data_IF_039212926530
#
_entry.id   IF_039212926530
#
_cell.length_a   1.000
_cell.length_b   1.000
_cell.length_c   1.000
_cell.angle_alpha   90.00
_cell.angle_beta   90.00
_cell.angle_gamma   90.00
#
_symmetry.space_group_name_H-M   'P 1'
#
loop_
_entity.id
_entity.type
_entity.pdbx_description
1 polymer ?
#
# COMPACT_ATOMS: atom_id res chain seq x y z
N UNK A 1 -7.76 3.50 -2.63
CA UNK A 1 -9.07 4.00 -3.02
C UNK A 1 -9.53 6.12 -2.65
N UNK A 2 -10.03 6.90 -3.48
CA UNK A 2 -10.31 8.14 -3.43
C UNK A 2 -11.70 7.99 -2.19
N UNK A 3 -11.21 8.56 -0.97
CA UNK A 3 -12.02 9.02 -0.05
C UNK A 3 -13.33 9.13 -1.08
N UNK A 4 -14.87 8.80 -0.98
CA UNK A 4 -15.32 9.48 -1.68
C UNK A 4 -16.91 9.72 -0.62
N UNK A 5 -16.24 9.76 0.27
CA UNK A 5 -17.31 10.69 1.26
C UNK A 5 -16.28 11.65 1.69
N UNK A 6 -16.97 13.32 1.75
CA UNK A 6 -16.88 14.10 2.16
C UNK A 6 -17.94 14.98 1.58
N UNK A 7 -17.98 16.21 1.85
CA UNK A 7 -19.02 17.44 1.46
C UNK A 7 -18.75 17.83 0.06
N UNK A 8 -19.73 17.73 -0.40
CA UNK A 8 -19.53 17.61 -2.31
C UNK A 8 -20.26 19.35 -2.13
N UNK A 9 -19.68 20.46 -3.22
CA UNK A 9 -20.00 21.64 -3.47
C UNK A 9 -19.89 21.44 -4.75
N UNK A 10 -21.41 21.29 -5.46
CA UNK A 10 -21.63 21.84 -6.63
C UNK A 10 -21.76 23.49 -7.12
N UNK A 11 -21.00 23.66 -7.99
CA UNK A 11 -20.96 24.75 -9.38
C UNK A 11 -21.80 24.94 -9.74
N UNK A 12 -21.70 24.09 -10.77
CA UNK A 12 -22.64 23.64 -11.61
C UNK A 12 -23.35 22.50 -12.02
N UNK A 13 -23.87 22.32 -13.36
CA UNK A 13 -24.15 20.80 -13.20
C UNK A 13 -23.02 20.06 -13.85
N UNK A 14 -21.83 20.08 -14.74
CA UNK A 14 -20.38 19.75 -14.76
C UNK A 14 -19.35 19.85 -13.70
N UNK A 15 -19.62 20.71 -12.92
CA UNK A 15 -18.25 21.12 -11.95
C UNK A 15 -18.72 20.58 -10.49
N UNK A 16 -18.04 20.39 -9.68
CA UNK A 16 -17.92 19.85 -8.31
C UNK A 16 -16.85 19.85 -7.79
N UNK A 17 -16.88 20.65 -6.14
CA UNK A 17 -15.13 19.78 -5.31
C UNK A 17 -15.82 19.30 -4.33
N UNK A 18 -15.37 18.48 -3.49
CA UNK A 18 -15.48 17.38 -2.66
C UNK A 18 -14.27 17.56 -1.85
N UNK A 19 -14.68 17.44 -0.23
CA UNK A 19 -13.71 17.64 0.47
C UNK A 19 -14.03 16.73 1.63
N UNK A 20 -12.75 16.13 2.12
CA UNK A 20 -13.05 14.71 3.05
C UNK A 20 -11.57 14.90 4.21
N UNK A 21 -11.72 14.07 5.26
CA UNK A 21 -10.64 13.90 6.15
C UNK A 21 -10.40 12.53 6.44
N UNK A 22 -9.30 11.83 6.73
CA UNK A 22 -8.83 10.70 7.18
C UNK A 22 -8.18 10.70 8.80
N UNK A 23 -7.77 9.87 9.70
CA UNK A 23 -7.60 9.94 10.67
C UNK A 23 -7.63 8.56 11.14
N UNK A 24 -5.94 7.80 11.07
CA UNK A 24 -5.62 6.72 11.94
C UNK A 24 -4.38 6.26 12.88
N UNK A 25 -5.28 6.08 14.21
CA UNK A 25 -3.87 6.28 15.37
C UNK A 25 -4.19 5.21 16.44
N UNK A 26 -3.00 4.69 16.73
CA UNK A 26 -2.99 3.33 17.27
C UNK A 26 -2.31 3.88 18.51
N UNK A 27 -2.20 2.98 20.02
CA UNK A 27 -1.91 2.14 20.52
C UNK A 27 -0.83 0.40 20.68
N UNK A 28 0.32 1.01 21.04
CA UNK A 28 0.83 -0.01 20.58
C UNK A 28 1.97 -0.56 22.15
N UNK A 29 2.10 -1.97 22.43
CA UNK A 29 2.88 -2.39 23.56
C UNK A 29 3.24 -3.73 22.42
N UNK A 30 4.99 -3.41 22.55
CA UNK A 30 5.88 -4.40 22.25
C UNK A 30 6.60 -4.53 22.48
N UNK A 31 7.28 -5.84 23.16
CA UNK A 31 8.04 -6.89 23.68
C UNK A 31 9.72 -5.92 23.24
N UNK A 32 10.79 -6.37 24.14
CA UNK A 32 12.08 -5.92 24.20
C UNK A 32 11.84 -4.81 23.30
N UNK A 33 11.18 -3.73 23.42
CA UNK A 33 11.55 -2.30 22.62
C UNK A 33 11.34 -1.19 23.11
N UNK A 34 11.51 -1.35 24.67
CA UNK A 34 11.58 -0.34 25.69
C UNK A 34 12.83 0.14 25.41
N UNK A 35 13.15 1.64 25.73
CA UNK A 35 14.73 1.72 25.76
C UNK A 35 15.73 1.66 26.40
N UNK A 36 15.47 0.73 27.81
CA UNK A 36 16.30 -0.15 28.35
C UNK A 36 17.03 -1.40 27.95
N UNK A 37 15.83 -1.62 26.54
CA UNK A 37 16.73 -3.40 25.70
C UNK A 37 15.88 -4.42 25.90
N UNK A 38 15.05 -4.69 27.20
CA UNK A 38 14.96 -5.80 27.87
C UNK A 38 13.66 -5.59 28.23
N UNK A 39 12.12 -4.54 28.58
CA UNK A 39 10.89 -4.88 28.67
C UNK A 39 9.96 -4.15 27.62
N UNK A 40 9.08 -3.96 28.07
CA UNK A 40 8.01 -3.52 26.91
C UNK A 40 8.25 -2.10 26.53
N UNK A 41 7.60 -1.98 25.47
CA UNK A 41 7.81 -0.39 24.92
C UNK A 41 6.05 0.02 25.15
N UNK A 42 5.68 1.05 25.58
CA UNK A 42 3.76 1.02 25.11
C UNK A 42 3.60 3.00 24.66
N UNK A 43 3.52 2.66 23.27
CA UNK A 43 3.58 3.72 22.51
C UNK A 43 2.14 3.75 22.22
N UNK A 44 1.68 5.32 22.03
CA UNK A 44 0.71 5.61 21.10
C UNK A 44 1.06 6.68 19.83
N UNK A 45 0.59 6.54 18.88
CA UNK A 45 1.04 7.41 17.64
C UNK A 45 -0.45 7.80 16.80
N UNK A 46 0.27 8.53 16.06
CA UNK A 46 -0.70 8.99 14.93
C UNK A 46 -0.72 8.38 13.82
N UNK A 47 -0.98 7.70 13.33
CA UNK A 47 -0.04 6.76 12.09
C UNK A 47 -0.69 7.56 10.66
N UNK A 48 -1.67 8.14 10.51
CA UNK A 48 -1.89 8.68 9.47
C UNK A 48 -2.84 9.94 9.47
N UNK A 49 -2.89 11.13 8.87
CA UNK A 49 -3.86 12.51 8.79
C UNK A 49 -3.46 12.88 7.76
N UNK A 50 -5.18 12.35 6.68
CA UNK A 50 -5.13 12.83 5.57
C UNK A 50 -6.11 14.20 5.24
N UNK A 51 -5.85 14.74 4.73
CA UNK A 51 -7.17 15.93 3.81
C UNK A 51 -6.99 15.53 2.38
N UNK A 52 -8.50 15.20 1.85
CA UNK A 52 -8.97 14.88 0.38
C UNK A 52 -9.43 16.21 -0.24
N UNK A 53 -9.28 16.37 -1.42
CA UNK A 53 -9.89 17.21 -2.06
C UNK A 53 -9.62 16.52 -3.56
N UNK A 54 -11.17 16.66 -4.07
CA UNK A 54 -11.31 15.68 -5.24
C UNK A 54 -12.44 17.13 -5.96
N UNK A 55 -12.23 17.21 -7.27
CA UNK A 55 -13.56 17.73 -8.18
C UNK A 55 -13.24 17.13 -9.76
N UNK A 56 -14.11 18.04 -9.99
CA UNK A 56 -14.36 17.95 -11.81
C UNK A 56 -14.30 19.38 -12.15
N UNK A 57 -13.86 19.57 -13.54
CA UNK A 57 -13.98 21.16 -14.50
C UNK A 57 -15.01 20.20 -15.10
N UNK A 58 -14.87 19.18 -15.57
CA UNK A 58 -15.35 19.05 -17.07
C UNK A 58 -15.96 17.63 -16.96
N UNK A 59 -17.09 16.73 -17.84
CA UNK A 59 -17.32 15.46 -17.70
C UNK A 59 -16.25 14.47 -17.77
N UNK A 60 -15.21 14.81 -18.78
CA UNK A 60 -13.72 14.36 -18.82
C UNK A 60 -12.78 14.56 -17.87
N UNK A 61 -12.66 15.53 -17.13
CA UNK A 61 -11.63 16.01 -16.97
C UNK A 61 -11.66 16.67 -15.16
N UNK A 62 -10.84 15.69 -14.10
CA UNK A 62 -11.17 15.66 -12.95
C UNK A 62 -9.94 16.08 -12.22
N UNK A 63 -9.89 16.28 -11.16
CA UNK A 63 -8.44 16.31 -10.43
C UNK A 63 -8.69 15.97 -8.79
N UNK A 64 -7.42 15.30 -8.13
CA UNK A 64 -7.54 15.03 -6.67
C UNK A 64 -5.80 15.47 -6.64
N UNK A 65 -6.11 15.94 -5.25
CA UNK A 65 -5.28 16.58 -4.34
C UNK A 65 -5.90 15.91 -3.23
N UNK A 66 -4.92 14.74 -2.18
CA UNK A 66 -4.76 14.54 -0.91
C UNK A 66 -3.27 15.23 -0.54
N UNK A 67 -3.38 15.00 1.13
CA UNK A 67 -1.99 15.28 1.82
C UNK A 67 -1.93 14.36 2.98
N UNK A 68 -1.14 14.23 3.58
CA UNK A 68 -0.68 12.96 4.22
C UNK A 68 0.52 14.03 5.26
N UNK A 69 0.10 13.43 6.71
CA UNK A 69 0.63 13.60 7.44
C UNK A 69 1.26 12.94 7.99
N UNK A 70 2.67 12.57 8.58
CA UNK A 70 3.41 11.61 9.31
C UNK A 70 3.95 11.66 10.26
N UNK A 71 3.72 11.59 11.01
CA UNK A 71 4.36 11.35 12.38
C UNK A 71 5.96 11.08 12.81
N UNK A 72 6.83 11.32 12.25
CA UNK A 72 8.42 10.89 12.05
C UNK A 72 8.75 11.34 13.33
N UNK A 73 9.75 11.03 14.09
CA UNK A 73 10.43 11.83 15.44
C UNK A 73 10.73 12.87 15.68
N UNK A 74 10.53 14.21 14.92
CA UNK A 74 11.12 15.26 14.77
C UNK A 74 10.10 16.31 13.73
N UNK A 75 9.41 16.12 12.89
CA UNK A 75 8.46 16.88 12.27
C UNK A 75 6.77 16.62 12.07
N UNK A 76 5.99 17.35 12.20
CA UNK A 76 4.43 17.44 11.97
C UNK A 76 4.54 17.92 10.43
N UNK A 77 5.04 17.50 9.78
CA UNK A 77 4.55 17.87 8.33
C UNK A 77 3.79 17.31 7.70
N UNK A 78 2.88 17.99 7.41
CA UNK A 78 1.60 18.13 5.75
C UNK A 78 2.66 18.20 4.48
N UNK A 79 2.54 17.06 3.24
CA UNK A 79 3.41 17.01 2.15
C UNK A 79 1.52 16.52 1.86
N UNK A 80 2.39 16.75 0.07
CA UNK A 80 1.78 16.32 -1.24
C UNK A 80 1.75 15.02 -1.13
N UNK A 81 0.56 14.13 -0.80
CA UNK A 81 0.62 12.56 -1.35
C UNK A 81 0.07 12.53 -2.47
N UNK A 82 -1.24 12.74 -3.30
CA UNK A 82 -1.47 13.05 -4.36
C UNK A 82 -1.52 14.54 -4.83
N UNK A 83 -1.50 14.50 -6.66
CA UNK A 83 -1.59 15.66 -7.51
C UNK A 83 -1.91 15.33 -8.43
N UNK A 84 -3.07 15.03 -8.83
CA UNK A 84 -3.39 14.16 -10.13
C UNK A 84 -4.64 15.07 -10.84
N UNK A 85 -3.80 15.58 -12.71
CA UNK A 85 -5.14 15.85 -13.26
C UNK A 85 -5.50 14.53 -13.99
N UNK A 86 -6.84 14.37 -13.96
CA UNK A 86 -7.50 12.54 -14.70
C UNK A 86 -8.28 13.22 -15.59
N UNK A 87 -7.94 12.83 -16.77
CA UNK A 87 -8.37 12.67 -17.96
C UNK A 87 -9.05 11.38 -18.35
N UNK A 88 -10.26 11.37 -18.34
CA UNK A 88 -11.15 10.25 -18.29
C UNK A 88 -12.59 10.01 -19.50
N UNK A 89 -11.75 9.66 -20.36
CA UNK A 89 -12.76 9.18 -21.67
C UNK A 89 -13.53 8.01 -21.76
N UNK A 90 -13.65 7.02 -21.62
CA UNK A 90 -14.15 5.60 -21.80
C UNK A 90 -13.83 4.73 -20.81
N UNK A 91 -14.30 3.27 -20.92
CA UNK A 91 -13.95 2.53 -20.33
C UNK A 91 -12.39 1.69 -20.53
N UNK A 92 -12.50 1.99 -21.70
CA UNK A 92 -10.48 1.26 -22.36
C UNK A 92 -9.41 2.12 -22.10
N UNK A 93 -9.74 3.58 -22.21
CA UNK A 93 -8.12 4.15 -22.31
C UNK A 93 -8.67 5.80 -21.75
N UNK A 94 -7.69 5.46 -19.85
CA UNK A 94 -7.93 7.29 -19.31
C UNK A 94 -6.62 7.35 -18.85
N UNK A 95 -6.68 8.75 -18.70
CA UNK A 95 -5.17 9.08 -18.67
C UNK A 95 -5.07 9.91 -17.19
N UNK A 96 -4.11 9.68 -16.44
CA UNK A 96 -3.95 10.43 -15.32
C UNK A 96 -2.62 11.03 -14.88
N UNK A 97 -2.18 12.12 -14.65
CA UNK A 97 -1.00 12.93 -14.71
C UNK A 97 -0.39 13.66 -13.68
N UNK A 98 0.55 13.52 -13.10
CA UNK A 98 1.04 14.07 -11.76
C UNK A 98 1.12 13.04 -10.71
N UNK A 99 1.51 13.47 -9.28
CA UNK A 99 1.87 12.85 -8.28
C UNK A 99 1.06 11.68 -7.79
N UNK A 100 1.00 10.23 -8.23
CA UNK A 100 0.15 9.89 -8.16
C UNK A 100 0.82 8.17 -7.78
N UNK A 101 -0.23 6.96 -7.08
CA UNK A 101 0.48 5.57 -6.89
C UNK A 101 1.12 5.54 -8.64
N UNK A 102 1.76 4.38 -8.18
CA UNK A 102 2.74 4.15 -9.50
C UNK A 102 2.23 2.57 -9.56
N UNK A 103 1.70 1.56 -10.37
CA UNK A 103 0.89 0.35 -10.76
C UNK A 103 2.36 -0.55 -9.75
N UNK A 104 1.64 -1.05 -8.52
CA UNK A 104 2.44 -1.80 -8.07
C UNK A 104 1.12 -3.00 -7.27
N UNK A 105 1.61 -3.92 -6.73
CA UNK A 105 0.47 -5.04 -6.29
C UNK A 105 -0.64 -4.49 -5.72
N UNK A 106 -1.65 -5.32 -4.84
CA UNK A 106 -3.00 -5.29 -4.42
C UNK A 106 -2.58 -3.92 -3.32
N UNK A 107 -1.50 -4.20 -1.90
CA UNK A 107 -1.87 -3.84 -1.44
C UNK A 107 -1.28 -2.61 -1.16
N UNK A 108 -0.62 -2.01 -2.22
CA UNK A 108 -0.34 -0.72 -2.42
C UNK A 108 -0.89 -0.03 -3.20
N UNK A 109 -2.00 -0.37 -3.86
CA UNK A 109 -2.79 0.53 -4.75
C UNK A 109 -3.72 0.59 -3.55
N UNK A 110 -4.16 0.19 -2.82
CA UNK A 110 -5.15 0.26 -1.66
C UNK A 110 -5.01 0.91 -0.16
N UNK A 111 -3.68 0.89 -0.19
CA UNK A 111 -3.10 2.15 1.47
C UNK A 111 -3.74 1.85 2.73
N UNK A 112 -3.38 2.16 3.33
CA UNK A 112 -3.58 2.34 4.86
C UNK A 112 -5.45 2.07 5.23
N UNK A 113 -6.23 2.48 4.27
CA UNK A 113 -6.99 2.87 4.56
C UNK A 113 -8.14 1.89 4.10
N UNK A 114 -8.11 1.34 3.24
CA UNK A 114 -9.00 0.46 2.24
C UNK A 114 -8.22 -1.15 2.47
N UNK A 115 -7.41 -1.71 3.37
CA UNK A 115 -6.53 -2.43 3.71
C UNK A 115 -7.41 -3.41 4.10
N UNK A 116 -8.02 -4.66 4.41
CA UNK A 116 -8.17 -5.20 5.28
C UNK A 116 -7.93 -6.08 7.10
N UNK A 117 -6.61 -5.41 7.06
CA UNK A 117 -6.01 -5.18 8.19
C UNK A 117 -5.67 -3.70 8.86
N UNK A 118 -5.73 -3.47 9.88
CA UNK A 118 -4.66 -2.22 10.52
C UNK A 118 -3.62 -1.91 9.80
N UNK A 119 -2.49 -2.80 10.33
CA UNK A 119 -1.52 -2.17 9.46
C UNK A 119 -1.86 -3.10 8.26
N UNK A 120 -1.08 -2.60 6.85
CA UNK A 120 -1.91 -2.58 5.67
C UNK A 120 -0.55 -3.69 5.13
N UNK A 121 0.47 -3.15 5.03
CA UNK A 121 1.59 -3.76 3.69
C UNK A 121 2.51 -4.54 4.98
N UNK A 122 2.91 -5.94 4.92
CA UNK A 122 3.65 -6.65 5.24
C UNK A 122 4.77 -7.19 4.91
N UNK A 123 4.27 -7.14 3.32
CA UNK A 123 5.80 -7.47 2.58
C UNK A 123 6.63 -6.05 2.20
N UNK A 124 7.70 -6.12 1.91
CA UNK A 124 8.47 -5.26 1.25
C UNK A 124 7.61 -4.24 0.33
N UNK A 125 8.18 -2.94 0.78
CA UNK A 125 7.49 -2.03 -0.79
C UNK A 125 8.36 -2.09 -1.95
N UNK A 126 8.00 -1.72 -2.94
CA UNK A 126 8.13 -1.76 -4.20
C UNK A 126 8.99 -0.28 -3.83
N UNK A 127 10.27 0.30 -4.83
CA UNK A 127 11.01 1.18 -4.63
C UNK A 127 10.58 2.69 -4.60
N UNK A 128 9.42 3.15 -4.84
CA UNK A 128 8.46 4.16 -4.71
C UNK A 128 8.74 4.58 -3.07
N UNK A 129 8.48 3.54 -2.29
CA UNK A 129 7.95 3.37 -0.97
C UNK A 129 9.14 2.89 0.27
N UNK A 130 10.97 2.32 -0.43
CA UNK A 130 11.50 1.77 -0.08
C UNK A 130 12.97 2.83 0.21
N UNK A 131 13.47 3.06 1.17
CA UNK A 131 14.87 3.66 1.65
C UNK A 131 14.55 4.95 1.23
N UNK A 132 15.83 5.63 2.19
CA UNK A 132 16.28 7.34 2.07
C UNK A 132 15.83 7.85 0.90
N UNK A 133 16.39 7.72 -0.12
CA UNK A 133 16.68 7.59 -1.43
C UNK A 133 15.74 7.43 -2.44
N UNK A 134 14.79 6.87 -2.21
CA UNK A 134 13.85 6.08 -3.52
C UNK A 134 13.26 7.30 -3.96
N UNK A 135 12.88 7.01 -4.99
CA UNK A 135 11.76 8.04 -5.93
C UNK A 135 10.57 7.83 -5.15
N UNK A 136 9.92 9.20 -5.06
CA UNK A 136 8.88 9.38 -4.71
C UNK A 136 8.18 9.19 -3.14
N UNK A 137 7.62 8.82 -2.50
CA UNK A 137 7.14 8.60 -1.22
C UNK A 137 5.54 7.88 -1.11
N UNK A 138 5.24 6.74 -0.69
CA UNK A 138 4.06 6.10 -0.03
C UNK A 138 3.55 5.24 -1.38
N UNK A 139 4.69 5.11 -2.36
CA UNK A 139 4.19 4.08 -3.49
C UNK A 139 3.54 5.41 -4.42
N UNK A 140 3.81 6.59 -4.19
CA UNK A 140 3.56 7.67 -5.26
C UNK A 140 4.85 8.13 -6.11
N UNK A 141 4.58 8.49 -7.10
CA UNK A 141 5.78 9.18 -7.83
C UNK A 141 5.38 10.27 -8.90
N UNK A 142 5.99 11.38 -9.56
CA UNK A 142 5.28 11.85 -10.67
C UNK A 142 5.48 11.43 -11.46
N UNK A 143 4.31 11.53 -12.56
CA UNK A 143 4.24 10.59 -13.92
C UNK A 143 3.26 10.90 -14.30
N UNK A 144 2.95 9.28 -15.66
CA UNK A 144 1.68 9.48 -16.30
C UNK A 144 1.15 8.22 -16.20
N UNK A 145 0.03 7.53 -16.05
CA UNK A 145 -0.73 6.35 -16.02
C UNK A 145 -1.54 6.53 -17.06
N UNK A 146 -1.76 5.22 -17.78
CA UNK A 146 -2.92 5.29 -18.95
C UNK A 146 -3.56 4.28 -18.52
N UNK A 147 -4.66 3.61 -17.90
CA UNK A 147 -5.22 2.58 -17.62
C UNK A 147 -7.26 2.85 -18.31
N UNK A 148 -7.99 1.22 -17.92
CA UNK A 148 -8.79 1.12 -18.15
C UNK A 148 -9.29 -0.53 -18.22
N UNK A 149 -10.41 -0.62 -19.40
CA UNK A 149 -10.65 -2.04 -18.94
C UNK A 149 -10.50 -2.84 -20.83
N UNK A 150 -9.84 -3.93 -20.97
CA UNK A 150 -9.55 -4.36 -22.10
C UNK A 150 -10.55 -5.17 -22.77
N UNK A 151 -11.43 -5.73 -21.95
CA UNK A 151 -12.84 -6.71 -22.29
C UNK A 151 -14.09 -5.56 -21.98
N UNK A 152 -15.32 -6.32 -23.02
CA UNK A 152 -16.47 -5.12 -22.90
C UNK A 152 -17.55 -5.58 -21.42
N UNK A 153 -17.16 -6.87 -20.95
CA UNK A 153 -17.46 -6.99 -19.48
C UNK A 153 -16.60 -6.32 -18.23
N UNK A 154 -15.53 -5.80 -18.63
CA UNK A 154 -14.41 -4.87 -17.61
C UNK A 154 -13.79 -6.24 -16.94
N UNK A 155 -13.81 -6.83 -17.09
CA UNK A 155 -13.29 -8.57 -16.22
C UNK A 155 -11.67 -8.05 -16.41
N UNK A 156 -11.05 -7.90 -17.48
CA UNK A 156 -9.63 -7.96 -17.71
C UNK A 156 -9.17 -6.32 -17.75
N UNK A 157 -8.72 -5.98 -16.39
CA UNK A 157 -8.42 -4.47 -16.59
C UNK A 157 -6.58 -4.29 -16.51
N UNK A 158 -5.96 -2.76 -17.23
CA UNK A 158 -5.07 -2.78 -16.91
C UNK A 158 -4.42 -1.34 -16.14
N UNK A 159 -3.20 -1.52 -16.32
CA UNK A 159 -2.36 0.43 -15.94
C UNK A 159 -1.02 -0.06 -16.50
N UNK A 160 -0.86 1.22 -17.23
CA UNK A 160 0.91 1.52 -17.69
C UNK A 160 1.22 2.63 -17.04
N UNK A 161 2.42 2.77 -16.56
CA UNK A 161 2.94 4.40 -16.38
C UNK A 161 3.89 4.41 -16.61
N UNK A 162 4.52 5.56 -16.45
CA UNK A 162 5.89 6.14 -16.86
C UNK A 162 6.42 6.60 -15.56
N UNK A 163 7.58 7.12 -15.22
CA UNK A 163 7.46 7.94 -14.09
C UNK A 163 8.97 8.18 -13.37
N UNK A 164 8.84 9.17 -12.86
CA UNK A 164 10.74 9.86 -12.81
C UNK A 164 11.84 8.60 -12.10
N UNK A 165 11.25 7.73 -11.29
CA UNK A 165 12.02 7.19 -10.51
C UNK A 165 12.83 7.84 -9.31
N UNK A 166 13.95 6.89 -9.96
CA UNK A 166 15.23 7.55 -8.81
C UNK A 166 16.05 8.18 -9.47
N UNK A 167 16.01 9.67 -8.76
CA UNK A 167 16.80 11.23 -9.46
C UNK A 167 18.10 11.06 -8.65
N UNK A 168 18.87 11.32 -9.69
CA UNK A 168 20.04 11.14 -9.19
C UNK A 168 21.06 9.96 -8.39
N UNK A 169 21.97 10.57 -7.99
CA UNK A 169 22.82 9.47 -6.92
C UNK A 169 23.26 8.08 -7.90
N UNK A 170 22.79 7.00 -7.86
CA UNK A 170 23.36 5.91 -8.94
C UNK A 170 23.02 5.78 -9.68
N UNK A 171 21.28 6.58 -10.64
CA UNK A 171 21.01 7.28 -11.60
C UNK A 171 21.74 7.95 -12.38
N UNK A 172 22.91 8.12 -12.70
CA UNK A 172 23.57 9.23 -13.25
C UNK A 172 23.18 9.73 -14.77
N UNK A 173 22.15 8.79 -15.48
CA UNK A 173 21.21 8.57 -16.42
C UNK A 173 20.06 9.28 -16.90
N UNK A 174 19.44 9.40 -15.49
CA UNK A 174 18.22 9.60 -15.02
C UNK A 174 17.04 9.64 -16.28
N UNK A 175 17.25 8.00 -15.68
CA UNK A 175 16.14 6.59 -16.70
C UNK A 175 15.00 7.24 -15.69
N UNK A 176 14.06 6.84 -16.41
CA UNK A 176 12.60 6.94 -16.30
C UNK A 176 12.42 4.87 -15.10
N UNK A 177 11.55 5.43 -14.70
CA UNK A 177 10.65 4.15 -13.73
C UNK A 177 9.47 4.00 -14.79
N UNK A 178 9.31 2.58 -15.44
CA UNK A 178 8.37 2.34 -16.22
C UNK A 178 7.57 0.80 -14.49
N UNK A 179 6.50 1.05 -14.75
CA UNK A 179 5.32 0.36 -14.26
C UNK A 179 3.96 0.01 -14.98
N UNK A 180 3.76 -0.79 -14.47
CA UNK A 180 2.48 -1.84 -15.06
C UNK A 180 1.76 -2.91 -14.48
N UNK A 181 0.40 -3.20 -14.13
CA UNK A 181 -0.47 -3.71 -14.13
C UNK A 181 -1.81 -4.05 -14.73
N UNK A 182 -2.22 -5.80 -14.41
CA UNK A 182 -3.00 -6.26 -15.27
C UNK A 182 -3.79 -7.09 -14.28
N UNK A 183 -4.86 -7.12 -14.20
CA UNK A 183 -5.80 -8.29 -13.59
C UNK A 183 -7.13 -8.53 -14.32
N UNK A 184 -7.09 -9.62 -13.76
CA UNK A 184 -8.51 -10.66 -13.96
C UNK A 184 -9.30 -10.66 -12.80
N UNK A 185 -10.98 -10.40 -13.13
CA UNK A 185 -12.14 -10.46 -12.08
C UNK A 185 -12.77 -11.60 -12.60
N UNK A 186 -12.30 -12.94 -11.79
CA UNK A 186 -12.96 -13.95 -12.85
C UNK A 186 -14.46 -14.26 -12.44
N UNK A 187 -14.97 -13.19 -11.39
CA UNK A 187 -16.06 -13.35 -11.04
C UNK A 187 -16.90 -12.34 -11.28
N UNK A 188 -17.51 -11.37 -10.10
CA UNK A 188 -18.11 -9.85 -10.19
C UNK A 188 -16.89 -9.28 -9.97
N UNK A 189 -16.65 -7.96 -11.04
CA UNK A 189 -15.40 -7.26 -11.47
C UNK A 189 -15.98 -6.00 -9.84
N UNK A 190 -14.40 -5.63 -9.51
CA UNK A 190 -13.97 -4.96 -8.38
C UNK A 190 -14.54 -3.59 -8.57
N UNK A 191 -14.84 -2.87 -7.84
CA UNK A 191 -15.40 -1.28 -8.46
C UNK A 191 -14.71 -0.16 -7.18
N UNK A 192 -13.38 -0.07 -8.05
CA UNK A 192 -12.66 0.71 -7.26
C UNK A 192 -12.17 2.21 -8.57
N UNK A 193 -11.86 3.59 -8.00
CA UNK A 193 -11.90 4.45 -8.78
C UNK A 193 -9.83 3.94 -9.61
N UNK A 194 -10.69 4.79 -10.80
CA UNK A 194 -9.05 4.16 -11.56
C UNK A 194 -8.65 2.67 -11.49
N UNK A 195 -7.38 2.68 -11.03
CA UNK A 195 -7.05 1.67 -11.33
C UNK A 195 -6.35 0.77 -9.95
N UNK A 196 -6.78 2.05 -8.54
CA UNK A 196 -7.26 1.30 -7.31
C UNK A 196 -7.18 -0.08 -6.90
N UNK A 197 -7.11 -0.40 -5.80
CA UNK A 197 -7.74 -1.74 -5.28
C UNK A 197 -8.36 -1.24 -4.18
N UNK A 198 -8.99 -2.65 -3.58
CA UNK A 198 -9.29 -3.04 -1.90
C UNK A 198 -8.81 -4.05 -1.68
N UNK A 199 -8.82 -4.25 -0.32
CA UNK A 199 -8.50 -5.81 0.50
C UNK A 199 -9.94 -6.82 0.40
N UNK A 200 -11.16 -5.76 0.87
CA UNK A 200 -12.22 -6.08 1.20
C UNK A 200 -13.55 -5.13 0.56
N UNK A 201 -14.80 -5.99 0.55
CA UNK A 201 -15.60 -5.02 0.13
C UNK A 201 -16.90 -5.33 1.17
N UNK A 202 -16.56 -6.21 2.39
CA UNK A 202 -17.38 -6.28 3.27
C UNK A 202 -18.51 -6.90 2.89
N UNK A 203 -19.01 -7.72 1.94
CA UNK A 203 -19.89 -8.49 0.87
C UNK A 203 -20.66 -7.54 0.35
N UNK A 204 -20.19 -6.27 -0.02
CA UNK A 204 -21.28 -5.35 -0.92
C UNK A 204 -20.58 -5.44 -2.38
N UNK A 205 -19.43 -5.92 -2.96
CA UNK A 205 -18.83 -6.19 -3.88
C UNK A 205 -19.49 -7.06 -4.68
N UNK A 206 -20.38 -8.26 -4.21
CA UNK A 206 -20.58 -9.74 -4.72
C UNK A 206 -20.09 -10.60 -4.30
N UNK A 207 -19.63 -11.45 -5.40
CA UNK A 207 -18.97 -12.38 -5.25
C UNK A 207 -17.35 -11.81 -5.88
N UNK A 208 -16.14 -11.51 -5.21
CA UNK A 208 -15.17 -11.57 -5.64
C UNK A 208 -14.10 -12.74 -5.88
N UNK A 209 -13.43 -12.53 -7.41
CA UNK A 209 -11.93 -13.26 -7.01
C UNK A 209 -11.58 -12.92 -8.33
N UNK A 210 -10.02 -12.42 -7.63
CA UNK A 210 -9.56 -11.18 -8.64
C UNK A 210 -7.90 -12.08 -8.57
N UNK A 211 -7.54 -12.28 -9.40
CA UNK A 211 -5.76 -12.15 -9.85
C UNK A 211 -5.15 -11.08 -10.24
N UNK A 212 -4.27 -10.28 -9.53
CA UNK A 212 -3.25 -9.28 -10.12
C UNK A 212 -1.97 -9.94 -10.23
N UNK A 213 -1.30 -9.49 -12.03
CA UNK A 213 0.23 -9.21 -11.98
C UNK A 213 0.79 -8.04 -11.77
N UNK A 214 1.70 -7.48 -11.18
CA UNK A 214 2.08 -6.00 -11.53
C UNK A 214 4.10 -6.51 -11.85
N UNK A 215 4.57 -5.33 -12.56
CA UNK A 215 5.70 -5.18 -12.87
C UNK A 215 6.87 -3.27 -12.80
N UNK A 216 7.58 -3.58 -11.70
CA UNK A 216 8.45 -2.22 -12.12
C UNK A 216 10.00 -2.47 -12.91
N UNK A 217 10.38 -1.52 -13.67
CA UNK A 217 11.70 -1.58 -14.06
C UNK A 217 12.14 -0.49 -14.24
N UNK A 218 13.23 -0.10 -13.85
CA UNK A 218 14.00 1.43 -13.69
C UNK A 218 15.83 0.36 -14.03
N UNK A 219 15.93 1.18 -15.32
CA UNK A 219 17.10 1.13 -15.51
C UNK A 219 18.60 1.65 -14.33
N UNK A 220 19.58 1.12 -14.45
CA UNK A 220 20.75 1.67 -13.54
C UNK A 220 20.24 2.33 -12.33
N UNK A 221 18.87 2.00 -11.91
CA UNK A 221 18.72 2.27 -10.49
C UNK A 221 19.46 2.43 -8.99
N UNK A 222 20.21 1.74 -9.15
CA UNK A 222 21.25 1.12 -7.94
C UNK A 222 22.37 1.51 -8.54
N UNK A 223 23.33 1.36 -6.80
CA UNK A 223 24.55 1.61 -7.17
C UNK A 223 24.84 3.62 -6.63
N UNK A 224 25.94 3.70 -7.18
CA UNK A 224 26.18 5.06 -6.75
C UNK A 224 27.77 5.40 -6.02
N UNK A 225 28.12 6.07 -5.20
CA UNK A 225 29.10 6.06 -4.61
C UNK A 225 29.50 5.54 -3.34
N UNK A 226 30.22 5.18 -2.68
CA UNK A 226 29.72 4.57 -1.66
C UNK A 226 30.84 6.00 -0.74
N UNK A 227 31.11 5.20 0.62
CA UNK A 227 31.08 6.58 1.62
C UNK A 227 32.87 6.54 1.85
N UNK A 228 33.42 5.91 0.75
CA UNK A 228 34.94 6.51 0.28
C UNK A 228 35.26 7.15 -1.06
N UNK A 229 33.95 7.34 -2.02
CA UNK A 229 34.18 7.87 -2.67
C UNK A 229 34.79 7.37 -3.96
N UNK A 230 33.98 6.10 -3.82
CA UNK A 230 34.04 5.01 -5.11
C UNK A 230 32.92 4.83 -5.84
N UNK A 231 32.95 5.24 -7.41
CA UNK A 231 32.16 4.59 -7.89
C UNK A 231 31.63 3.25 -7.82
N UNK A 232 30.41 2.78 -7.35
CA UNK A 232 29.48 1.41 -7.24
C UNK A 232 29.17 0.94 -8.89
N UNK A 233 29.51 -0.25 -9.42
CA UNK A 233 28.41 -1.03 -10.34
C UNK A 233 27.17 -0.37 -10.16
N UNK A 234 26.42 0.52 -11.31
CA UNK A 234 25.00 0.77 -11.17
C UNK A 234 24.22 -0.83 -11.56
N UNK A 235 22.89 -0.87 -10.89
CA UNK A 235 22.16 -1.90 -11.05
C UNK A 235 20.78 -1.93 -11.68
N UNK A 236 20.15 -2.34 -12.49
CA UNK A 236 18.85 -2.36 -12.73
C UNK A 236 17.77 -3.05 -11.51
N UNK A 237 17.01 -1.89 -11.31
CA UNK A 237 15.80 -2.65 -10.45
C UNK A 237 14.90 -3.14 -10.94
N UNK A 238 14.28 -4.46 -10.59
CA UNK A 238 13.06 -5.40 -11.51
C UNK A 238 12.03 -5.77 -9.74
N UNK A 239 11.10 -5.17 -9.83
CA UNK A 239 9.87 -6.07 -9.21
C UNK A 239 8.91 -6.49 -9.72
N UNK A 240 8.41 -7.42 -9.28
CA UNK A 240 6.89 -8.00 -9.54
C UNK A 240 6.19 -8.56 -8.67
N UNK A 241 4.98 -8.68 -8.81
CA UNK A 241 3.90 -9.38 -8.09
C UNK A 241 3.10 -9.85 -8.57
N UNK A 242 2.77 -10.84 -7.59
CA UNK A 242 0.91 -11.83 -8.09
C UNK A 242 0.44 -11.76 -6.89
N UNK A 243 -0.80 -11.15 -6.95
CA UNK A 243 -2.27 -10.97 -5.82
C UNK A 243 -2.93 -11.53 -6.37
N UNK A 244 -3.86 -11.82 -4.92
CA UNK A 244 -5.31 -12.37 -5.22
C UNK A 244 -5.94 -11.95 -4.43
N UNK A 245 -6.98 -11.96 -4.67
CA UNK A 245 -8.74 -11.34 -4.10
C UNK A 245 -9.43 -12.25 -3.75
N UNK A 246 -10.26 -13.03 -3.17
CA UNK A 246 -11.70 -13.56 -3.00
C UNK A 246 -12.31 -13.40 -1.97
N UNK A 247 -13.32 -12.91 -2.27
CA UNK A 247 -15.06 -12.59 -1.45
C UNK A 247 -15.71 -12.70 -1.29
N UNK A 248 -16.76 -13.48 -0.90
CA UNK A 248 -18.07 -14.01 -0.90
C UNK A 248 -19.14 -13.78 0.28
N UNK A 249 -20.55 -13.88 0.09
CA UNK A 249 -21.22 -13.75 1.21
C UNK A 249 -21.74 -15.43 1.38
N UNK A 250 -21.75 -15.75 2.57
CA UNK A 250 -21.81 -17.35 2.77
C UNK A 250 -23.59 -17.17 3.01
N UNK A 251 -23.84 -17.97 3.07
CA UNK A 251 -26.05 -18.64 3.13
C UNK A 251 -26.36 -17.97 4.45
N UNK A 252 -25.44 -18.16 5.57
CA UNK A 252 -25.62 -17.86 6.76
C UNK A 252 -25.72 -15.83 6.90
N UNK A 253 -25.09 -14.97 5.81
CA UNK A 253 -25.05 -13.95 6.21
C UNK A 253 -23.49 -13.14 6.46
N UNK A 254 -22.64 -14.09 6.74
CA UNK A 254 -21.13 -14.13 6.80
C UNK A 254 -20.58 -13.78 5.62
N UNK A 255 -19.42 -12.94 5.63
CA UNK A 255 -18.38 -12.14 4.45
C UNK A 255 -16.89 -13.27 4.64
N UNK A 256 -16.95 -13.90 4.17
CA UNK A 256 -15.46 -15.23 4.19
C UNK A 256 -14.78 -13.91 2.90
N UNK A 257 -13.58 -13.41 3.29
CA UNK A 257 -12.59 -12.90 2.48
C UNK A 257 -11.26 -13.54 2.74
N UNK A 258 -10.35 -13.70 1.40
CA UNK A 258 -8.73 -14.26 1.24
C UNK A 258 -8.24 -13.59 0.95
N UNK A 259 -6.86 -13.00 0.79
CA UNK A 259 -6.02 -12.47 0.50
C UNK A 259 -4.88 -12.55 0.55
N UNK A 260 -3.55 -13.50 -0.75
CA UNK A 260 -2.74 -13.56 -0.43
C UNK A 260 -1.63 -12.76 -1.67
N UNK A 261 -0.25 -12.32 -1.68
CA UNK A 261 0.49 -11.44 -2.44
C UNK A 261 1.82 -12.72 -2.12
N UNK A 262 2.66 -12.51 -3.75
CA UNK A 262 3.74 -13.00 -3.59
C UNK A 262 4.89 -11.65 -4.29
N UNK A 263 5.85 -11.31 -3.79
CA UNK A 263 6.45 -9.76 -4.33
C UNK A 263 7.91 -11.21 -4.52
N UNK A 264 8.48 -10.41 -5.75
CA UNK A 264 10.10 -10.47 -5.48
C UNK A 264 10.91 -9.47 -5.95
N UNK A 265 11.74 -8.85 -5.44
CA UNK A 265 12.72 -8.25 -6.15
C UNK A 265 14.34 -8.66 -6.42
N UNK A 266 14.73 -7.89 -7.53
CA UNK A 266 16.06 -8.16 -8.06
C UNK A 266 16.57 -6.77 -8.23
N UNK A 267 18.05 -6.55 -7.79
CA UNK A 267 18.86 -5.25 -7.72
C UNK A 267 19.89 -5.22 -8.21
N UNK A 268 19.77 -6.13 -9.30
CA UNK A 268 20.66 -6.02 -10.30
C UNK A 268 22.06 -6.64 -9.94
N UNK A 269 22.45 -7.18 -9.30
CA UNK A 269 23.43 -8.06 -9.00
C UNK A 269 23.84 -7.12 -8.19
N UNK A 270 24.03 -6.11 -7.75
CA UNK A 270 24.79 -5.04 -6.75
C UNK A 270 25.11 -5.54 -5.59
N UNK A 271 26.09 -5.46 -5.29
CA UNK A 271 27.09 -5.86 -3.95
C UNK A 271 26.40 -5.36 -2.66
N UNK A 272 26.33 -6.36 -1.40
CA UNK A 272 25.05 -6.33 -0.75
C UNK A 272 26.32 -5.55 0.22
N UNK A 273 25.39 -4.16 0.37
CA UNK A 273 26.28 -3.29 0.86
C UNK A 273 24.88 -2.16 1.27
N UNK A 274 25.19 -1.94 2.47
CA UNK A 274 23.82 -0.98 3.34
C UNK A 274 23.88 0.19 2.84
N UNK A 275 25.22 0.66 1.50
CA UNK A 275 25.75 1.91 0.61
C UNK A 275 24.74 1.93 -0.42
N UNK A 276 25.26 0.67 -1.04
CA UNK A 276 24.86 0.05 -2.16
C UNK A 276 23.71 0.04 -2.97
N UNK A 277 22.98 -0.70 -1.90
CA UNK A 277 21.63 -0.82 -2.36
C UNK A 277 20.33 -0.15 -1.35
N UNK A 278 20.91 1.28 -0.95
CA UNK A 278 20.41 2.27 -0.46
C UNK A 278 18.94 1.52 0.51
N UNK A 279 19.50 0.49 1.30
CA UNK A 279 18.71 0.13 2.42
C UNK A 279 17.57 -0.42 1.58
N UNK A 280 17.27 -1.56 0.44
CA UNK A 280 16.59 -1.50 -0.40
C UNK A 280 16.15 -3.47 -0.19
N UNK A 281 15.44 -4.20 -0.17
CA UNK A 281 14.72 -5.43 -0.07
C UNK A 281 15.46 -6.06 -1.38
N UNK A 282 15.93 -7.44 -1.39
CA UNK A 282 16.61 -8.09 -2.38
C UNK A 282 15.51 -9.47 -2.09
N UNK A 283 14.96 -10.36 -2.99
CA UNK A 283 14.43 -11.71 -2.23
C UNK A 283 13.18 -11.50 -2.70
N UNK A 284 12.86 -12.69 -1.94
CA UNK A 284 11.14 -13.06 -2.21
C UNK A 284 10.58 -12.37 -0.92
N UNK A 285 8.61 -12.68 -1.30
CA UNK A 285 8.27 -11.97 0.23
C UNK A 285 6.85 -13.11 -0.43
N UNK A 286 6.31 -13.24 0.83
CA UNK A 286 4.53 -13.76 1.11
C UNK A 286 3.59 -13.31 1.90
N UNK A 287 2.52 -13.27 1.47
CA UNK A 287 1.48 -13.09 2.90
C UNK A 287 0.60 -13.36 2.38
N UNK A 288 -0.70 -13.90 3.47
CA UNK A 288 -1.80 -14.75 3.02
C UNK A 288 -2.51 -13.90 4.66
N UNK A 289 -3.83 -13.15 4.54
CA UNK A 289 -4.61 -13.01 4.98
C UNK A 289 -5.96 -13.77 5.13
N UNK A 290 -6.56 -14.00 5.91
CA UNK A 290 -8.02 -14.76 5.96
C UNK A 290 -8.83 -14.30 6.91
N UNK A 291 -9.93 -13.75 6.86
CA UNK A 291 -10.83 -12.67 7.59
C UNK A 291 -12.60 -13.64 7.45
N UNK A 292 -13.16 -13.33 8.39
CA UNK A 292 -14.20 -13.81 8.52
C UNK A 292 -15.57 -13.09 9.22
N UNK A 293 -16.22 -11.86 8.51
CA UNK A 293 -16.83 -11.10 8.98
C UNK A 293 -18.31 -12.18 9.23
N UNK A 294 -18.59 -11.64 10.56
CA UNK A 294 -19.88 -11.79 11.78
C UNK A 294 -21.31 -11.54 11.22
N UNK A 295 -22.12 -12.35 10.69
CA UNK A 295 -23.20 -11.56 9.49
C UNK A 295 -24.40 -10.67 10.96
N UNK A 296 -24.47 -10.97 12.32
CA UNK A 296 -24.62 -10.15 12.83
C UNK A 296 -24.45 -8.78 13.28
N UNK A 297 -24.91 -7.61 13.53
CA UNK A 297 -24.48 -6.76 14.47
C UNK A 297 -24.28 -6.59 16.02
N UNK A 298 -22.72 -6.34 16.51
CA UNK A 298 -22.53 -6.32 18.18
C UNK A 298 -22.90 -4.40 18.47
N UNK A 299 -23.54 -4.04 18.85
CA UNK A 299 -24.02 -2.64 18.37
C UNK A 299 -23.58 -2.05 17.68
N UNK A 300 -23.39 -1.05 16.81
CA UNK A 300 -22.94 -0.42 16.29
C UNK A 300 -22.41 -0.43 14.99
N UNK A 301 -21.58 -1.78 15.01
CA UNK A 301 -20.81 -2.35 14.07
C UNK A 301 -20.64 -4.09 14.10
N UNK A 302 -19.59 -4.66 13.18
CA UNK A 302 -19.83 -6.34 13.30
C UNK A 302 -18.51 -6.66 13.32
N UNK A 303 -18.31 -7.81 13.79
CA UNK A 303 -16.97 -7.86 14.28
C UNK A 303 -16.36 -8.94 13.31
N UNK A 304 -15.05 -9.23 13.05
CA UNK A 304 -14.40 -9.72 11.48
C UNK A 304 -13.13 -10.27 12.55
N UNK A 305 -13.22 -11.07 13.08
CA UNK A 305 -12.08 -12.45 13.08
C UNK A 305 -11.23 -12.40 11.59
N UNK A 306 -9.80 -12.29 12.12
CA UNK A 306 -8.92 -12.76 11.10
C UNK A 306 -7.36 -13.39 11.51
N UNK A 307 -6.80 -13.56 10.53
CA UNK A 307 -5.22 -14.26 10.84
C UNK A 307 -4.48 -14.04 9.82
N UNK A 308 -3.27 -13.94 9.75
CA UNK A 308 -2.57 -13.32 8.80
C UNK A 308 -0.95 -13.66 8.44
N UNK A 309 -0.25 -14.49 8.04
CA UNK A 309 0.94 -14.86 7.54
C UNK A 309 2.07 -14.16 6.54
N UNK A 310 2.88 -13.68 7.02
CA UNK A 310 4.30 -13.47 6.19
C UNK A 310 5.56 -13.52 6.52
N UNK A 311 6.01 -14.34 5.33
CA UNK A 311 7.50 -14.70 5.40
C UNK A 311 8.00 -13.22 4.07
N UNK A 312 9.31 -13.12 4.47
CA UNK A 312 10.27 -12.29 3.47
C UNK A 312 11.62 -13.02 3.53
N UNK A 313 11.89 -13.75 2.05
CA UNK A 313 13.66 -14.24 2.10
C UNK A 313 14.63 -13.30 1.44
N UNK A 314 14.95 -13.04 2.44
CA UNK A 314 16.04 -11.42 2.42
C UNK A 314 17.36 -12.26 1.54
N UNK A 315 17.27 -11.81 0.20
CA UNK A 315 18.89 -12.48 -0.47
C UNK A 315 20.37 -12.10 -0.35
N UNK A 316 19.50 -10.80 -0.17
CA UNK A 316 20.99 -9.67 -0.19
C UNK A 316 22.17 -10.12 0.51
N UNK A 317 22.41 -11.09 1.70
CA UNK A 317 23.36 -11.72 2.42
C UNK A 317 23.33 -10.73 3.60
N UNK A 318 22.69 -9.95 4.74
CA UNK A 318 23.51 -9.55 5.32
C UNK A 318 22.25 -9.26 6.37
N UNK A 319 20.77 -10.04 6.07
CA UNK A 319 19.81 -9.65 6.31
C UNK A 319 19.46 -11.57 6.53
N UNK A 320 18.67 -11.58 7.81
CA UNK A 320 17.77 -12.66 7.69
C UNK A 320 16.27 -12.97 7.41
N UNK A 321 16.25 -14.09 6.92
CA UNK A 321 14.93 -14.31 6.92
C UNK A 321 14.24 -13.85 7.72
N UNK A 322 13.09 -13.68 7.46
CA UNK A 322 11.54 -13.11 8.19
C UNK A 322 9.91 -12.98 7.97
N UNK A 323 9.81 -13.80 9.44
CA UNK A 323 8.45 -14.03 9.47
C UNK A 323 7.36 -13.16 10.81
N UNK A 324 5.92 -13.32 10.35
CA UNK A 324 5.27 -12.62 11.29
C UNK A 324 3.54 -13.09 11.28
N UNK A 325 3.11 -13.91 12.19
CA UNK A 325 2.18 -14.44 12.54
C UNK A 325 0.94 -12.71 13.14
N UNK A 326 -0.17 -12.73 12.67
CA UNK A 326 -0.89 -11.57 13.42
C UNK A 326 -2.41 -12.23 12.84
N UNK A 327 -3.22 -11.93 14.31
CA UNK A 327 -4.53 -12.54 14.74
C UNK A 327 -4.90 -11.44 15.26
N UNK A 328 -5.75 -11.21 14.89
CA UNK A 328 -7.39 -10.06 15.45
C UNK A 328 -8.44 -9.92 14.93
N UNK A 329 -9.40 -9.15 15.53
CA UNK A 329 -10.53 -8.13 15.41
C UNK A 329 -10.94 -6.97 14.50
N UNK A 330 -11.49 -7.55 13.85
CA UNK A 330 -11.71 -5.90 13.41
C UNK A 330 -13.27 -5.80 13.79
N UNK A 331 -13.44 -4.40 14.53
CA UNK A 331 -14.94 -3.94 14.34
C UNK A 331 -15.20 -3.08 13.40
N UNK A 332 -15.98 -3.31 12.65
CA UNK A 332 -16.49 -2.85 11.17
C UNK A 332 -17.46 -2.09 11.61
N UNK A 333 -17.25 -0.43 12.04
CA UNK A 333 -18.85 -0.03 12.12
C UNK A 333 -19.56 0.82 10.91
N UNK A 334 -18.23 1.26 9.72
CA UNK A 334 -18.85 1.75 8.38
C UNK A 334 -17.84 1.37 7.29
N UNK A 335 -17.62 0.05 7.43
CA UNK A 335 -16.71 -0.91 6.41
C UNK A 335 -14.91 0.21 6.13
N UNK A 336 -14.81 0.83 5.33
CA UNK A 336 -13.30 1.20 5.74
C UNK A 336 -13.52 2.87 6.03
N UNK A 337 -14.51 3.76 6.44
CA UNK A 337 -14.70 5.00 7.04
C UNK A 337 -14.46 4.51 8.16
N UNK A 338 -15.31 3.70 9.02
CA UNK A 338 -14.92 4.05 10.70
C UNK A 338 -14.80 1.93 11.13
N UNK A 339 -13.40 2.31 11.57
CA UNK A 339 -13.12 0.42 12.41
C UNK A 339 -12.22 1.15 13.50
N UNK A 340 -12.26 -0.51 14.30
CA UNK A 340 -10.91 -0.43 15.65
C UNK A 340 -11.18 -1.60 15.51
N UNK A 341 -9.71 -1.98 15.37
CA UNK A 341 -8.75 -3.39 15.63
C UNK A 341 -8.10 -3.41 16.60
N UNK A 342 -7.84 -4.65 17.10
CA UNK A 342 -7.18 -5.49 17.88
C UNK A 342 -6.61 -6.42 17.08
N UNK A 343 -5.82 -6.49 17.71
CA UNK A 343 -4.45 -7.47 17.01
C UNK A 343 -3.25 -7.99 18.14
N UNK A 344 -2.78 -8.91 17.85
CA UNK A 344 -1.65 -9.66 18.30
C UNK A 344 -0.77 -10.15 17.35
N UNK A 345 0.79 -10.09 17.45
CA UNK A 345 1.61 -10.18 16.31
C UNK A 345 2.65 -11.05 17.45
N UNK A 346 2.90 -11.63 16.77
CA UNK A 346 4.23 -12.90 17.06
C UNK A 346 5.54 -12.48 15.94
N UNK A 347 6.30 -12.78 15.94
CA UNK A 347 7.75 -13.15 15.05
C UNK A 347 8.61 -12.10 14.69
N UNK A 348 9.23 -11.36 13.71
CA UNK A 348 10.47 -10.63 13.72
C UNK A 348 9.77 -9.22 13.73
N UNK A 349 8.49 -8.79 13.54
CA UNK A 349 7.61 -7.74 13.46
C UNK A 349 7.64 -6.67 12.70
N UNK A 350 8.44 -7.01 11.73
CA UNK A 350 9.60 -5.50 10.67
C UNK A 350 8.91 -5.66 9.17
N UNK A 351 8.02 -6.45 8.89
CA UNK A 351 7.96 -6.48 7.54
C UNK A 351 6.65 -5.15 7.20
N UNK A 352 6.65 -4.43 7.81
CA UNK A 352 6.11 -3.10 7.29
C UNK A 352 6.93 -1.82 6.83
N UNK A 353 6.71 -1.72 5.95
CA UNK A 353 7.21 -0.45 5.42
C UNK A 353 8.95 -0.38 5.20
N UNK A 354 9.51 0.68 4.25
CA UNK A 354 10.81 1.01 4.61
C UNK A 354 11.76 0.88 5.56
N UNK A 355 11.42 1.50 6.89
CA UNK A 355 11.81 1.64 7.72
C UNK A 355 11.94 0.52 9.04
N UNK A 356 10.69 -0.39 9.08
CA UNK A 356 10.69 -1.11 9.65
C UNK A 356 11.62 -2.77 9.66
N UNK A 357 11.66 -2.61 7.82
CA UNK A 357 12.22 -3.31 7.30
C UNK A 357 13.61 -3.72 7.65
N UNK A 358 14.46 -2.72 8.16
CA UNK A 358 15.63 -2.52 8.67
C UNK A 358 16.20 -2.75 10.26
N UNK A 359 15.10 -2.15 11.08
CA UNK A 359 14.97 -2.15 12.29
C UNK A 359 13.84 -2.72 12.52
N UNK A 360 14.75 -4.27 12.91
CA UNK A 360 14.02 -5.73 13.56
C UNK A 360 13.66 -5.23 14.79
N UNK A 361 12.61 -5.34 15.56
CA UNK A 361 12.43 -5.39 16.67
C UNK A 361 12.62 -6.53 17.79
N UNK A 362 13.25 -7.82 17.14
CA UNK A 362 13.81 -8.15 17.81
C UNK A 362 13.51 -9.77 16.96
N UNK A 363 13.92 -10.68 17.06
CA UNK A 363 13.25 -11.81 16.85
C UNK A 363 12.83 -12.87 17.76
N UNK A 364 11.51 -13.30 17.36
CA UNK A 364 10.32 -13.77 17.95
C UNK A 364 9.64 -12.69 19.08
N UNK A 365 9.48 -11.50 18.47
CA UNK A 365 8.93 -11.07 19.84
C UNK A 365 7.24 -10.64 19.66
N UNK A 366 6.77 -10.43 20.70
CA UNK A 366 5.47 -10.39 20.62
C UNK A 366 5.27 -9.19 20.80
N UNK A 367 3.67 -8.28 20.11
CA UNK A 367 3.08 -6.78 20.09
C UNK A 367 1.62 -7.50 20.34
N UNK A 368 1.01 -6.30 20.89
CA UNK A 368 -0.57 -6.05 20.93
C UNK A 368 -0.49 -4.61 20.65
N UNK A 369 -1.70 -4.50 19.50
CA UNK A 369 -1.78 -3.26 19.05
C UNK A 369 -3.27 -2.80 18.96
N UNK A 370 -3.69 -1.88 19.35
CA UNK A 370 -5.11 -1.12 19.20
C UNK A 370 -5.06 -0.19 18.28
N UNK A 371 -5.99 -0.48 17.05
CA UNK A 371 -5.81 1.15 15.72
C UNK A 371 -7.08 1.58 15.93
N UNK A 372 -7.65 2.49 15.45
CA UNK A 372 -8.69 3.05 15.31
C UNK A 372 -8.58 3.91 14.01
N UNK A 373 -9.99 3.89 13.17
CA UNK A 373 -9.59 4.68 12.04
C UNK A 373 -10.94 5.00 11.79
N UNK A 374 -11.10 6.12 11.30
CA UNK A 374 -11.60 7.24 10.85
C UNK A 374 -11.41 8.01 9.26
N UNK A 375 -12.42 7.96 8.49
CA UNK A 375 -12.64 9.03 7.37
C UNK A 375 -14.08 9.33 6.75
N UNK A 376 -13.46 10.46 6.38
CA UNK A 376 -15.03 11.06 6.15
C UNK A 376 -14.76 11.86 4.34
#
# INVERSE_FOLDING_TARGET
GSAQAGATFKIDDTKWISIGAGIRSSFSAVEDKAPAGDDWSNDFALDNARIYLNGQLHENIKFEFNTESIMSNSANDFFVLDAIAKFEFNDLVNIWVGRQLVPSDRAELNGPYYHSTYEFNKTPFYMNDQGSYTAGKYGRDDGINIWGALTADKKLTYVIGVFNGRVGGPDADDNLLYAGRISYNFLDVEKNPGYYTSSTYYGKGGDILTVGFAAQWEENALGGIDSKGVVQPSGDFLGYSVDLLGETTLGNGAVATIEGEYKRFDLGGVASGADDKLGMFEGDAYTGTALYLLPGKVGIGQLQPYVRYTYNDEQSGSSQDRDEYEAGINYIIDGHNARVSLMYQYGDLNSKGRLNYFNATGDDVHAIKLGFQMQI
#
